data_IF_652986042569
#
_entry.id   IF_652986042569
#
_cell.length_a   1.000
_cell.length_b   1.000
_cell.length_c   1.000
_cell.angle_alpha   90.00
_cell.angle_beta   90.00
_cell.angle_gamma   90.00
#
_symmetry.space_group_name_H-M   'P 1'
#
loop_
_entity.id
_entity.type
_entity.pdbx_description
1 polymer ?
#
# COMPACT_ATOMS: atom_id res chain seq x y z
N UNK A 1 11.66 5.96 -25.90
CA UNK A 1 11.03 7.48 -25.01
C UNK A 1 11.85 7.01 -23.43
N UNK A 2 12.96 7.75 -23.03
CA UNK A 2 12.94 7.83 -21.48
C UNK A 2 11.93 7.95 -20.78
N UNK A 3 10.87 7.72 -20.43
CA UNK A 3 10.22 8.43 -19.19
C UNK A 3 10.95 9.17 -18.41
N UNK A 4 10.32 10.24 -17.94
CA UNK A 4 11.25 10.95 -17.35
C UNK A 4 10.98 10.90 -15.75
N UNK A 5 11.55 9.65 -15.16
CA UNK A 5 11.06 9.18 -13.99
C UNK A 5 11.98 10.17 -12.64
N UNK A 6 10.69 10.44 -11.81
CA UNK A 6 11.45 11.48 -10.92
C UNK A 6 11.71 10.39 -9.69
N UNK A 7 12.01 10.31 -8.95
CA UNK A 7 12.28 9.49 -7.47
C UNK A 7 11.88 11.00 -6.23
N UNK A 8 10.62 11.07 -5.79
CA UNK A 8 10.21 11.40 -4.62
C UNK A 8 10.78 11.05 -3.37
N UNK A 9 11.14 11.95 -2.08
CA UNK A 9 10.56 10.84 -1.11
C UNK A 9 9.28 10.54 -0.74
N UNK A 10 9.25 9.84 0.17
CA UNK A 10 7.45 9.82 0.64
C UNK A 10 7.06 10.80 1.11
N UNK A 11 7.73 12.01 1.90
CA UNK A 11 6.66 13.04 2.27
C UNK A 11 6.70 14.14 1.44
N UNK A 12 7.19 14.20 0.25
CA UNK A 12 7.09 15.12 -0.72
C UNK A 12 6.01 14.54 -1.91
N UNK A 13 6.16 12.97 -2.10
CA UNK A 13 5.33 12.51 -2.62
C UNK A 13 3.86 13.05 -1.86
N UNK A 14 3.35 12.70 -0.42
CA UNK A 14 2.39 12.77 -0.24
C UNK A 14 1.84 14.26 -0.05
N UNK A 15 2.50 15.25 0.27
CA UNK A 15 2.46 16.83 -0.28
C UNK A 15 1.98 16.90 -1.56
N UNK A 16 2.34 16.70 -2.46
CA UNK A 16 2.54 16.96 -3.74
C UNK A 16 0.76 16.49 -4.88
N UNK A 17 0.80 14.84 -4.07
CA UNK A 17 -0.25 14.15 -4.16
C UNK A 17 -1.47 14.09 -3.41
N UNK A 18 -1.52 15.01 -2.17
CA UNK A 18 -2.56 14.88 -1.43
C UNK A 18 -2.66 16.59 -1.14
N UNK A 19 -3.90 17.44 -1.60
CA UNK A 19 -3.70 18.95 -1.40
C UNK A 19 -4.23 19.27 0.26
N UNK A 20 -5.17 18.37 0.50
CA UNK A 20 -5.87 17.95 1.82
C UNK A 20 -4.85 17.72 2.70
N UNK A 21 -4.66 18.09 3.88
CA UNK A 21 -3.46 17.61 5.23
C UNK A 21 -4.59 16.18 5.96
N UNK A 22 -5.40 16.13 5.99
CA UNK A 22 -6.35 15.28 6.52
C UNK A 22 -6.35 13.93 5.92
N UNK A 23 -6.29 13.90 4.66
CA UNK A 23 -6.31 12.65 3.74
C UNK A 23 -5.56 12.43 3.37
N UNK A 24 -4.16 13.05 3.77
CA UNK A 24 -2.47 12.75 3.43
C UNK A 24 -2.13 11.34 4.11
N UNK A 25 -1.79 10.04 3.73
CA UNK A 25 -2.12 8.78 4.13
C UNK A 25 -0.15 9.10 5.38
N UNK A 26 -0.08 8.60 6.26
CA UNK A 26 1.18 8.47 6.96
C UNK A 26 2.38 8.11 6.22
N UNK A 27 3.86 8.17 6.50
CA UNK A 27 4.85 7.58 6.08
C UNK A 27 4.84 5.69 5.88
N UNK A 28 4.50 5.38 6.94
CA UNK A 28 4.15 4.22 7.09
C UNK A 28 2.84 3.58 6.60
N UNK A 29 1.98 3.97 6.30
CA UNK A 29 1.27 3.77 5.07
C UNK A 29 1.26 3.37 4.00
N UNK A 30 1.92 4.33 2.85
CA UNK A 30 2.67 4.65 1.73
C UNK A 30 4.07 3.86 1.45
N UNK A 31 4.88 2.90 3.11
CA UNK A 31 5.92 2.24 2.78
C UNK A 31 5.09 0.70 2.93
N UNK A 32 4.10 0.75 3.45
CA UNK A 32 3.09 -0.16 3.33
C UNK A 32 2.38 -0.55 1.59
N UNK A 33 2.00 0.70 1.04
CA UNK A 33 1.73 0.38 -0.21
C UNK A 33 2.56 0.06 -1.25
N UNK A 34 3.73 0.37 -1.11
CA UNK A 34 5.15 0.16 -1.81
C UNK A 34 5.68 -1.42 -1.78
N UNK A 35 5.73 -2.24 -0.38
CA UNK A 35 5.77 -2.83 0.10
C UNK A 35 4.59 -3.89 -0.29
N UNK A 36 3.53 -4.00 -0.76
CA UNK A 36 2.49 -4.47 -1.35
C UNK A 36 1.79 -4.41 -2.40
N UNK A 37 2.90 -3.80 -3.25
CA UNK A 37 2.98 -3.33 -4.60
C UNK A 37 1.90 -2.63 -4.95
N UNK A 38 1.22 -2.05 -4.38
CA UNK A 38 0.31 -0.79 -4.83
C UNK A 38 1.06 0.41 -5.13
N UNK A 39 1.92 0.96 -4.68
CA UNK A 39 2.83 2.19 -5.43
C UNK A 39 4.15 1.69 -5.43
N UNK A 40 4.35 2.07 -7.07
CA UNK A 40 6.02 2.27 -7.47
C UNK A 40 6.34 2.67 -6.96
N UNK A 41 7.69 2.40 -6.07
CA UNK A 41 7.87 2.68 -4.85
C UNK A 41 9.94 1.73 -4.66
N UNK A 42 10.67 2.73 -4.64
CA UNK A 42 12.36 1.97 -4.62
C UNK A 42 12.72 1.91 -3.15
N UNK A 43 13.33 1.18 -2.84
CA UNK A 43 14.12 1.70 -1.06
C UNK A 43 15.47 1.38 -1.68
N UNK A 44 15.89 3.05 -0.98
CA UNK A 44 17.39 3.41 -1.48
C UNK A 44 18.36 3.43 -0.34
N UNK A 45 19.31 2.80 0.42
CA UNK A 45 19.79 2.65 1.63
C UNK A 45 18.44 2.70 2.42
N UNK A 46 19.01 3.38 3.56
CA UNK A 46 17.57 3.92 4.38
C UNK A 46 16.23 4.49 4.21
N UNK A 47 16.40 5.14 3.14
CA UNK A 47 14.90 5.87 2.86
C UNK A 47 14.33 5.29 1.69
N UNK A 48 12.44 5.29 1.57
CA UNK A 48 12.17 4.95 0.24
C UNK A 48 11.95 6.16 -0.23
N UNK A 49 11.42 6.03 -1.84
CA UNK A 49 11.50 7.16 -2.77
C UNK A 49 10.29 6.31 -3.62
N UNK A 50 9.48 7.13 -4.41
CA UNK A 50 7.97 6.83 -5.12
C UNK A 50 8.76 7.05 -6.12
N UNK A 51 8.67 6.35 -7.25
CA UNK A 51 8.74 6.81 -8.74
C UNK A 51 7.66 7.50 -9.45
N UNK A 52 7.54 8.15 -9.74
CA UNK A 52 6.79 9.41 -10.50
C UNK A 52 7.40 9.80 -11.36
N UNK A 53 6.32 10.38 -12.44
CA UNK A 53 6.46 10.53 -13.56
C UNK A 53 6.83 12.16 -13.65
N UNK A 54 6.91 13.18 -14.53
CA UNK A 54 7.36 14.81 -14.53
C UNK A 54 6.66 15.75 -14.04
N UNK A 55 5.43 14.67 -13.99
CA UNK A 55 4.49 15.64 -13.78
C UNK A 55 3.92 15.48 -12.02
N UNK A 56 4.51 14.89 -11.71
CA UNK A 56 4.45 14.28 -10.30
C UNK A 56 3.11 13.53 -9.64
N UNK A 57 2.60 12.68 -10.72
CA UNK A 57 2.00 11.45 -11.00
C UNK A 57 2.79 10.30 -10.51
N UNK A 58 2.27 9.68 -9.33
CA UNK A 58 2.74 8.19 -9.47
C UNK A 58 3.35 7.29 -10.57
N UNK A 59 3.90 6.23 -10.73
CA UNK A 59 4.11 6.05 -12.46
C UNK A 59 2.79 4.06 -12.22
N UNK A 60 2.44 4.27 -10.71
CA UNK A 60 1.39 2.51 -10.24
C UNK A 60 0.98 3.65 -9.22
N UNK A 61 -0.35 3.48 -9.07
CA UNK A 61 -0.49 3.44 -7.80
C UNK A 61 -2.11 2.62 -7.83
N UNK A 62 -2.16 1.56 -7.61
CA UNK A 62 -3.37 0.79 -7.91
C UNK A 62 -4.16 0.80 -6.58
N UNK A 63 -5.80 0.58 -6.48
CA UNK A 63 -6.55 1.14 -5.50
C UNK A 63 -7.00 -0.76 -5.34
N UNK A 64 -6.80 -1.53 -6.34
CA UNK A 64 -6.65 -3.36 -6.12
C UNK A 64 -6.25 -3.74 -5.24
N UNK A 65 -6.78 -3.61 -4.10
CA UNK A 65 -6.08 -4.61 -2.92
C UNK A 65 -6.35 -5.82 -3.85
N UNK A 66 -5.40 -6.45 -3.75
CA UNK A 66 -5.39 -8.45 -3.88
C UNK A 66 -6.37 -8.60 -2.22
N UNK A 67 -7.38 -9.15 -2.54
CA UNK A 67 -8.01 -9.77 -1.16
C UNK A 67 -7.60 -10.40 -0.88
N UNK A 68 -6.60 -10.13 0.36
CA UNK A 68 -5.69 -11.41 0.79
C UNK A 68 -7.02 -12.33 1.01
N UNK A 69 -7.05 -13.38 1.20
CA UNK A 69 -8.06 -14.55 1.43
C UNK A 69 -7.03 -14.81 2.39
N UNK A 70 -8.02 -14.10 3.64
CA UNK A 70 -7.71 -14.75 4.97
C UNK A 70 -8.01 -16.12 4.97
N UNK A 71 -6.91 -17.31 4.96
CA UNK A 71 -7.31 -18.51 5.37
C UNK A 71 -7.90 -18.61 6.64
N UNK A 72 -9.41 -19.57 6.62
CA UNK A 72 -10.29 -20.19 7.56
C UNK A 72 -9.44 -19.92 9.05
N UNK A 73 -10.18 -19.31 9.79
CA UNK A 73 -9.59 -19.35 11.04
C UNK A 73 -9.46 -21.21 11.29
N UNK A 74 -8.11 -21.94 12.07
CA UNK A 74 -8.08 -23.08 12.55
C UNK A 74 -9.16 -23.74 13.37
N UNK A 75 -9.87 -25.01 12.91
CA UNK A 75 -10.64 -25.89 13.55
C UNK A 75 -10.26 -25.68 15.11
N UNK A 76 -11.25 -25.11 15.85
CA UNK A 76 -11.08 -24.93 17.52
C UNK A 76 -10.91 -26.38 18.37
N UNK A 77 -11.10 -27.62 17.63
CA UNK A 77 -11.24 -28.33 18.63
C UNK A 77 -12.36 -28.64 19.49
N UNK A 78 -13.14 -28.22 19.73
CA UNK A 78 -14.31 -27.92 20.10
C UNK A 78 -15.44 -27.59 19.82
N UNK A 79 -16.28 -28.44 19.83
CA UNK A 79 -17.28 -29.21 18.68
C UNK A 79 -19.10 -28.14 18.46
N UNK A 80 -18.58 -27.11 19.73
CA UNK A 80 -19.66 -26.10 19.98
C UNK A 80 -19.09 -24.49 19.32
N UNK A 81 -17.78 -24.08 19.37
CA UNK A 81 -17.03 -23.34 18.67
C UNK A 81 -17.49 -23.60 17.14
N UNK A 82 -17.22 -24.69 16.76
CA UNK A 82 -16.81 -24.98 15.16
C UNK A 82 -18.05 -24.66 14.61
N UNK A 83 -19.30 -25.13 15.36
CA UNK A 83 -21.01 -24.73 15.33
C UNK A 83 -21.52 -23.32 15.00
N UNK A 84 -20.61 -22.43 15.65
CA UNK A 84 -20.98 -21.06 15.43
C UNK A 84 -20.45 -20.68 14.38
N UNK A 85 -18.98 -21.05 14.33
CA UNK A 85 -17.84 -20.22 12.90
C UNK A 85 -18.56 -20.98 11.67
N UNK A 86 -19.27 -22.20 11.44
CA UNK A 86 -19.63 -22.45 10.23
C UNK A 86 -21.41 -22.11 10.42
N UNK A 87 -21.91 -21.08 10.90
CA UNK A 87 -23.09 -19.87 10.93
C UNK A 87 -23.09 -19.24 10.61
N UNK A 88 -21.93 -18.53 10.52
CA UNK A 88 -21.92 -17.40 9.63
C UNK A 88 -21.07 -17.54 8.50
#
# INVERSE_FOLDING_TARGET
MAANIQRLKLKVFAERYWQDEASRPCRDTLVSHIKRGWLSGKKIGKQWYVECTSWGAPLFYTDEVPKVELESPPKTGNSIADRILAEI
#
